data_IF_894223942411
#
_entry.id   IF_894223942411
#
_cell.length_a   1.000
_cell.length_b   1.000
_cell.length_c   1.000
_cell.angle_alpha   90.00
_cell.angle_beta   90.00
_cell.angle_gamma   90.00
#
_symmetry.space_group_name_H-M   'P 1'
#
loop_
_entity.id
_entity.type
_entity.pdbx_description
1 polymer ?
#
# COMPACT_ATOMS: atom_id res chain seq x y z
N UNK A 1 -20.15 12.90 14.20
CA UNK A 1 -18.40 12.31 14.09
C UNK A 1 -18.16 13.79 14.48
N UNK A 2 -18.87 15.15 14.08
CA UNK A 2 -18.09 16.13 15.05
C UNK A 2 -18.21 16.77 16.42
N UNK A 3 -19.39 16.29 17.64
CA UNK A 3 -19.51 16.14 18.39
C UNK A 3 -18.40 15.44 19.19
N UNK A 4 -17.71 14.42 18.85
CA UNK A 4 -17.07 13.52 19.65
C UNK A 4 -15.33 13.50 19.67
N UNK A 5 -15.18 14.61 18.56
CA UNK A 5 -13.86 14.82 17.78
C UNK A 5 -13.04 15.91 18.80
N UNK A 6 -11.75 15.79 19.04
CA UNK A 6 -10.82 16.88 19.80
C UNK A 6 -10.99 17.88 18.86
N UNK A 7 -10.75 19.17 19.62
CA UNK A 7 -10.83 20.38 18.96
C UNK A 7 -9.98 20.83 18.10
N UNK A 8 -8.42 19.97 18.18
CA UNK A 8 -7.19 20.03 17.54
C UNK A 8 -7.65 19.43 16.58
N UNK A 9 -8.50 18.48 16.05
CA UNK A 9 -8.73 17.38 14.79
C UNK A 9 -10.08 17.53 14.20
N UNK A 10 -10.46 19.07 14.44
CA UNK A 10 -11.50 19.10 13.70
C UNK A 10 -11.42 19.59 12.12
N UNK A 11 -9.95 20.54 12.35
CA UNK A 11 -10.06 20.77 10.58
C UNK A 11 -9.44 19.45 9.79
N UNK A 12 -8.64 18.42 10.89
CA UNK A 12 -8.22 17.17 10.10
C UNK A 12 -9.77 16.59 9.69
N UNK A 13 -10.64 16.36 10.27
CA UNK A 13 -11.53 15.73 10.27
C UNK A 13 -12.81 16.43 9.51
N UNK A 14 -12.80 18.10 9.30
CA UNK A 14 -12.95 18.08 7.56
C UNK A 14 -12.17 18.21 6.48
N UNK A 15 -11.00 18.13 6.70
CA UNK A 15 -10.11 17.90 4.90
C UNK A 15 -10.49 16.54 4.82
N UNK A 16 -11.00 15.51 5.89
CA UNK A 16 -10.79 14.18 5.56
C UNK A 16 -12.00 14.04 4.82
N UNK A 17 -13.11 14.90 5.23
CA UNK A 17 -14.71 14.89 4.68
C UNK A 17 -14.57 15.48 3.22
N UNK A 18 -13.74 16.51 3.08
CA UNK A 18 -13.62 16.54 1.74
C UNK A 18 -13.29 15.87 0.86
N UNK A 19 -11.77 15.18 1.25
CA UNK A 19 -11.80 14.25 0.52
C UNK A 19 -11.89 13.08 -0.03
N UNK A 20 -12.46 12.40 0.85
CA UNK A 20 -13.68 11.79 0.86
C UNK A 20 -14.79 11.71 -0.23
N UNK A 21 -15.63 12.72 -0.13
CA UNK A 21 -16.03 13.73 -1.02
C UNK A 21 -15.76 13.70 -2.18
N UNK A 22 -14.91 14.43 -2.67
CA UNK A 22 -14.21 14.72 -4.26
C UNK A 22 -13.87 12.98 -4.36
N UNK A 23 -13.34 11.85 -3.60
CA UNK A 23 -13.45 10.58 -4.41
C UNK A 23 -15.47 10.21 -4.74
N UNK A 24 -15.69 10.84 -4.45
CA UNK A 24 -17.08 10.91 -5.45
C UNK A 24 -17.26 11.08 -6.99
N UNK A 25 -16.21 11.94 -7.32
CA UNK A 25 -16.25 12.41 -8.48
C UNK A 25 -16.17 11.04 -9.15
N UNK A 26 -17.14 10.99 -10.59
CA UNK A 26 -16.90 9.94 -11.14
C UNK A 26 -15.41 9.51 -12.32
N UNK A 27 -14.36 10.55 -11.98
CA UNK A 27 -13.31 10.88 -12.93
C UNK A 27 -12.21 10.28 -11.54
N UNK A 28 -12.69 9.82 -10.45
CA UNK A 28 -11.73 9.61 -9.46
C UNK A 28 -11.54 8.29 -9.29
N UNK A 29 -10.01 7.89 -10.14
CA UNK A 29 -9.53 6.17 -10.23
C UNK A 29 -9.75 5.47 -8.71
N UNK A 30 -10.54 4.64 -8.87
CA UNK A 30 -11.02 3.31 -8.14
C UNK A 30 -9.93 3.24 -7.03
N UNK A 31 -9.16 2.93 -7.17
CA UNK A 31 -7.93 2.74 -6.89
C UNK A 31 -7.70 3.85 -5.37
N UNK A 32 -7.93 5.10 -5.67
CA UNK A 32 -7.64 6.30 -5.23
C UNK A 32 -9.04 6.20 -4.43
N UNK A 33 -9.94 5.84 -4.49
CA UNK A 33 -11.35 6.26 -3.76
C UNK A 33 -11.13 5.05 -2.95
N UNK A 34 -10.91 3.59 -3.24
CA UNK A 34 -10.42 2.80 -2.15
C UNK A 34 -10.09 3.29 -1.01
N UNK A 35 -8.28 3.67 -1.25
CA UNK A 35 -7.09 4.02 -0.37
C UNK A 35 -7.44 4.90 0.49
N UNK A 36 -8.38 5.99 -0.19
CA UNK A 36 -9.31 6.84 1.04
C UNK A 36 -10.31 6.71 1.49
N UNK A 37 -11.08 5.94 1.70
CA UNK A 37 -12.73 5.05 2.40
C UNK A 37 -11.49 3.96 3.48
N UNK A 38 -10.36 3.28 2.96
CA UNK A 38 -9.92 2.52 3.99
C UNK A 38 -8.89 3.59 4.98
N UNK A 39 -8.60 4.33 4.28
CA UNK A 39 -7.86 5.31 5.33
C UNK A 39 -8.35 5.78 6.07
N UNK A 40 -10.00 6.77 5.56
CA UNK A 40 -11.12 7.20 6.44
C UNK A 40 -11.85 6.47 7.52
N UNK A 41 -11.87 5.26 7.61
CA UNK A 41 -12.11 3.96 8.20
C UNK A 41 -11.25 3.97 9.53
N UNK A 42 -9.84 3.56 8.85
CA UNK A 42 -8.89 3.77 10.15
C UNK A 42 -8.43 5.04 10.93
N UNK A 43 -8.78 5.77 10.33
CA UNK A 43 -8.74 7.34 10.80
C UNK A 43 -9.99 7.55 12.03
N UNK A 44 -10.81 6.97 11.56
CA UNK A 44 -12.09 7.06 12.31
C UNK A 44 -12.02 6.14 13.53
N UNK A 45 -11.71 5.06 13.46
CA UNK A 45 -11.03 3.83 14.73
C UNK A 45 -10.19 4.27 15.72
N UNK A 46 -9.50 5.78 14.67
CA UNK A 46 -8.33 5.82 15.73
C UNK A 46 -8.85 7.36 16.63
N UNK A 47 -9.78 7.81 15.87
CA UNK A 47 -10.38 8.99 16.90
C UNK A 47 -11.47 8.28 17.98
N UNK A 48 -11.91 6.99 17.81
CA UNK A 48 -12.11 6.58 18.93
C UNK A 48 -11.82 6.78 19.76
N UNK A 49 -10.06 5.88 19.78
CA UNK A 49 -9.56 5.45 20.40
C UNK A 49 -8.78 6.96 20.91
N UNK A 50 -8.77 7.99 20.40
CA UNK A 50 -8.13 9.74 20.91
C UNK A 50 -9.21 10.07 21.73
N UNK A 51 -11.06 9.94 21.36
CA UNK A 51 -11.63 10.19 22.18
C UNK A 51 -11.77 9.39 24.17
N UNK A 52 -11.43 8.41 23.93
CA UNK A 52 -11.88 7.51 24.86
C UNK A 52 -11.50 8.21 25.98
N UNK A 53 -11.30 8.48 27.24
CA UNK A 53 -11.10 9.18 28.66
C UNK A 53 -9.94 8.27 29.05
N UNK A 54 -9.59 6.64 28.84
CA UNK A 54 -9.32 5.45 29.41
C UNK A 54 -7.95 5.59 28.41
N UNK A 55 -7.35 6.66 27.37
CA UNK A 55 -6.66 6.92 26.39
C UNK A 55 -5.49 6.88 26.94
N UNK A 56 -3.95 7.04 27.66
CA UNK A 56 -3.33 7.52 27.72
C UNK A 56 -2.94 8.77 26.93
N UNK A 57 -2.40 9.65 27.93
CA UNK A 57 -1.93 11.06 27.05
C UNK A 57 -1.18 10.72 25.55
N UNK A 58 -0.07 10.08 25.92
CA UNK A 58 1.14 9.66 25.19
C UNK A 58 0.91 9.29 23.94
N UNK A 59 -0.08 8.06 23.80
CA UNK A 59 -1.09 7.04 22.97
C UNK A 59 -1.76 8.35 22.28
N UNK A 60 -2.71 9.15 22.93
CA UNK A 60 -3.46 10.28 22.30
C UNK A 60 -2.63 10.96 21.34
N UNK A 61 -1.35 11.89 22.00
CA UNK A 61 -0.35 12.66 21.56
C UNK A 61 0.19 11.85 19.98
N UNK A 62 0.98 10.57 19.93
CA UNK A 62 1.15 10.30 18.82
C UNK A 62 -0.12 9.84 18.00
N UNK A 63 -1.40 9.51 18.18
CA UNK A 63 -2.45 9.26 17.50
C UNK A 63 -3.04 10.47 16.84
N UNK A 64 -2.66 11.54 17.46
CA UNK A 64 -3.67 12.56 17.09
C UNK A 64 -2.50 13.14 16.23
N UNK A 65 -1.42 13.42 16.50
CA UNK A 65 -0.08 13.39 15.09
C UNK A 65 -0.26 12.56 14.02
N UNK A 66 0.05 11.46 14.20
CA UNK A 66 -0.48 10.68 12.77
C UNK A 66 -1.61 10.60 12.18
N UNK A 67 -2.51 10.76 12.82
CA UNK A 67 -3.99 10.82 12.04
C UNK A 67 -3.64 12.60 11.19
N UNK A 68 -3.27 13.40 11.95
CA UNK A 68 -2.92 14.67 11.05
C UNK A 68 -2.40 14.79 9.99
N UNK A 69 -0.95 13.80 9.84
CA UNK A 69 -0.23 13.44 8.66
C UNK A 69 -0.90 12.67 7.94
N UNK A 70 -1.94 11.28 7.96
CA UNK A 70 -2.30 10.37 7.28
C UNK A 70 -3.65 11.47 6.68
N UNK A 71 -4.34 12.22 7.27
CA UNK A 71 -5.46 13.46 6.47
C UNK A 71 -4.59 14.66 5.43
N UNK A 72 -3.46 14.88 6.04
CA UNK A 72 -2.39 15.89 5.39
C UNK A 72 -2.07 15.20 3.96
N UNK A 73 -1.73 14.45 4.08
CA UNK A 73 -0.91 13.25 2.92
C UNK A 73 -2.24 12.39 1.70
N UNK A 74 -3.55 12.73 2.56
CA UNK A 74 -4.87 12.46 1.62
C UNK A 74 -5.17 13.30 0.67
N UNK A 75 -5.05 14.56 1.55
CA UNK A 75 -5.02 15.85 1.20
C UNK A 75 -4.00 16.42 -0.04
N UNK A 76 -2.66 15.91 -0.01
CA UNK A 76 -1.81 15.98 -0.76
C UNK A 76 -2.18 14.95 -2.28
N UNK A 77 -3.03 13.98 -2.15
CA UNK A 77 -3.00 13.38 -3.44
C UNK A 77 -4.45 13.71 -4.12
N UNK A 78 -5.39 14.52 -3.12
CA UNK A 78 -6.12 15.19 -3.97
C UNK A 78 -6.01 16.65 -4.21
N UNK A 79 -4.55 17.12 -4.60
CA UNK A 79 -4.45 18.31 -5.52
C UNK A 79 -4.54 18.21 -6.64
N UNK A 80 -4.81 19.17 -7.33
CA UNK A 80 -4.89 19.55 -9.14
C UNK A 80 -3.64 19.41 -9.05
N UNK A 81 -3.33 19.02 -10.41
CA UNK A 81 -2.30 18.84 -11.20
C UNK A 81 -1.44 17.72 -10.94
N UNK A 82 -1.17 17.01 -9.77
CA UNK A 82 -0.83 15.56 -9.28
C UNK A 82 -1.44 14.91 -11.05
N UNK A 83 0.09 13.94 -11.50
CA UNK A 83 -0.01 12.68 -12.30
C UNK A 83 -0.93 11.75 -11.35
N UNK A 84 -1.73 10.58 -12.33
CA UNK A 84 -2.80 10.02 -11.52
C UNK A 84 -1.88 8.74 -11.10
N UNK A 85 -0.70 8.13 -11.75
CA UNK A 85 0.51 7.78 -10.89
C UNK A 85 0.42 8.18 -9.83
N UNK A 86 1.55 9.39 -9.52
CA UNK A 86 1.88 10.13 -8.07
C UNK A 86 0.94 9.84 -7.26
N UNK A 87 -0.77 10.77 -7.34
CA UNK A 87 -1.97 10.55 -6.86
C UNK A 87 -1.68 8.85 -5.90
N UNK A 88 -2.14 7.81 -6.53
CA UNK A 88 -2.35 6.46 -6.44
C UNK A 88 -1.29 6.12 -5.89
N UNK A 89 0.38 6.35 -5.74
CA UNK A 89 1.06 6.04 -4.98
C UNK A 89 0.93 6.91 -3.79
N UNK A 90 0.52 8.32 -3.63
CA UNK A 90 0.46 9.26 -2.17
C UNK A 90 -1.07 8.49 -1.25
N UNK A 91 -2.10 7.71 -2.15
CA UNK A 91 -2.90 7.31 -1.41
C UNK A 91 -2.59 5.88 -1.27
N UNK A 92 -1.75 5.40 -1.66
CA UNK A 92 -1.14 3.70 -0.87
C UNK A 92 -0.26 3.89 -0.15
N UNK A 93 -0.03 4.99 0.48
CA UNK A 93 0.91 5.51 1.47
C UNK A 93 0.51 5.84 2.81
N UNK A 94 -0.45 6.78 2.60
CA UNK A 94 -2.10 6.98 3.23
C UNK A 94 -2.29 5.81 3.83
N UNK A 95 -3.12 4.93 2.81
CA UNK A 95 -3.80 3.32 3.76
C UNK A 95 -2.67 2.97 4.07
N UNK A 96 -1.67 2.30 4.05
CA UNK A 96 -0.66 1.53 4.62
C UNK A 96 -0.01 2.30 5.72
N UNK A 97 -0.03 3.50 5.58
CA UNK A 97 0.25 3.99 6.63
C UNK A 97 -0.94 4.18 7.46
N UNK A 98 -2.00 4.77 7.59
CA UNK A 98 -2.99 4.34 8.38
C UNK A 98 -3.84 3.05 9.16
N UNK A 99 -3.55 1.84 8.17
CA UNK A 99 -3.51 0.61 8.92
C UNK A 99 -2.99 0.33 10.59
N UNK A 100 -1.68 1.25 10.14
CA UNK A 100 -1.05 0.77 11.50
C UNK A 100 -1.58 1.38 12.47
N UNK A 101 -2.39 2.35 12.53
CA UNK A 101 -3.16 3.01 13.49
C UNK A 101 -3.65 2.80 14.27
N UNK A 102 -4.50 1.46 14.01
CA UNK A 102 -5.00 0.36 15.19
C UNK A 102 -3.62 -0.23 16.25
N UNK A 103 -2.63 -0.68 15.93
CA UNK A 103 -1.84 -1.38 16.51
C UNK A 103 -1.38 -0.56 17.60
N UNK A 104 -1.27 0.48 17.15
CA UNK A 104 -0.33 2.12 17.57
C UNK A 104 -1.64 2.87 19.21
N UNK A 105 -3.13 2.69 18.74
CA UNK A 105 -3.97 2.64 19.97
C UNK A 105 -4.39 1.67 20.57
N UNK A 106 -3.41 0.30 20.17
CA UNK A 106 -4.08 -0.32 20.89
C UNK A 106 -3.13 -0.34 22.63
N UNK A 107 -3.48 -0.80 23.86
CA UNK A 107 -2.70 -0.28 24.84
C UNK A 107 -2.02 -1.66 25.03
N UNK A 108 -2.27 -3.13 24.42
CA UNK A 108 -1.51 -4.45 24.65
C UNK A 108 -0.46 -4.40 23.57
N UNK A 109 -0.30 -3.47 22.81
CA UNK A 109 0.74 -3.20 21.93
C UNK A 109 2.14 -3.00 22.76
N UNK A 110 3.13 -3.94 23.02
CA UNK A 110 4.34 -3.35 23.48
C UNK A 110 4.91 -1.96 23.00
N UNK A 111 5.52 -1.26 24.12
CA UNK A 111 6.19 0.28 24.10
C UNK A 111 7.18 0.58 22.83
N UNK A 112 7.97 -0.23 22.88
CA UNK A 112 8.75 -0.32 21.79
C UNK A 112 8.56 -0.41 20.16
N UNK A 113 7.36 -1.24 20.31
CA UNK A 113 6.89 -1.72 18.57
C UNK A 113 6.06 -0.82 18.71
N UNK A 114 5.05 -0.04 19.61
CA UNK A 114 4.07 1.08 19.27
C UNK A 114 5.40 2.31 18.26
N UNK A 115 5.97 2.52 19.33
CA UNK A 115 7.29 3.74 18.83
C UNK A 115 8.06 3.45 17.69
N UNK A 116 8.19 2.28 17.13
CA UNK A 116 8.94 1.74 15.81
C UNK A 116 7.53 2.02 15.06
N UNK A 117 6.46 1.58 15.25
CA UNK A 117 5.37 1.93 14.20
C UNK A 117 4.66 3.39 14.20
N UNK A 118 5.23 3.96 15.28
CA UNK A 118 4.90 5.57 14.89
C UNK A 118 5.80 5.90 14.09
N UNK A 119 7.32 5.74 14.10
CA UNK A 119 8.30 6.32 13.77
C UNK A 119 8.67 5.83 11.89
N UNK A 120 7.98 4.85 11.67
CA UNK A 120 8.07 4.24 10.51
C UNK A 120 7.10 4.97 9.65
N UNK A 121 5.73 5.04 10.44
CA UNK A 121 4.30 5.72 9.94
C UNK A 121 4.71 7.23 9.35
N UNK A 122 5.63 7.71 10.30
CA UNK A 122 5.80 9.47 10.34
C UNK A 122 6.76 9.75 9.20
N UNK A 123 7.73 8.47 9.12
CA UNK A 123 8.80 8.69 8.67
C UNK A 123 8.22 8.52 6.83
N UNK A 124 7.42 7.71 6.44
CA UNK A 124 6.87 7.45 5.22
C UNK A 124 5.89 8.66 5.01
N UNK A 125 5.23 9.21 5.66
CA UNK A 125 4.17 10.60 5.47
C UNK A 125 5.06 11.44 5.18
N UNK A 126 5.88 12.01 5.92
CA UNK A 126 7.26 13.31 5.84
C UNK A 126 8.09 12.72 4.79
N UNK A 127 7.99 12.05 4.28
CA UNK A 127 8.86 11.74 2.91
C UNK A 127 7.85 12.03 1.86
N UNK A 128 6.22 11.81 1.91
CA UNK A 128 5.85 11.76 0.81
C UNK A 128 5.71 14.00 0.34
N UNK A 129 5.41 14.31 1.83
CA UNK A 129 5.05 15.44 2.24
C UNK A 129 6.40 16.34 1.86
N UNK A 130 7.45 15.86 2.11
CA UNK A 130 8.62 16.90 1.90
C UNK A 130 9.22 16.79 0.40
N UNK A 131 8.64 15.44 -0.92
CA UNK A 131 8.91 15.31 -1.19
C UNK A 131 8.01 16.03 -2.82
N UNK A 132 6.30 16.08 -2.13
CA UNK A 132 5.37 16.71 -2.76
C UNK A 132 5.35 18.22 -2.64
N UNK A 133 5.53 18.85 -1.39
CA UNK A 133 5.94 20.06 -0.83
C UNK A 133 6.16 21.21 -1.92
N UNK A 134 6.87 20.85 -2.71
CA UNK A 134 7.81 22.50 -3.68
C UNK A 134 7.58 21.79 -5.12
N UNK A 135 6.20 20.47 -5.51
CA UNK A 135 5.85 20.29 -6.65
C UNK A 135 5.32 21.32 -7.57
N UNK A 136 5.67 22.36 -8.20
CA UNK A 136 4.90 23.15 -9.30
C UNK A 136 3.53 22.68 -9.59
N UNK A 137 2.81 23.39 -9.63
CA UNK A 137 1.07 23.53 -9.81
C UNK A 137 0.78 23.05 -11.44
N UNK A 138 1.91 23.45 -12.47
CA UNK A 138 1.81 23.50 -13.62
C UNK A 138 3.12 22.63 -14.14
N UNK A 139 3.30 21.82 -14.49
CA UNK A 139 4.44 21.46 -15.52
C UNK A 139 4.87 19.87 -15.49
N UNK A 140 4.50 18.64 -16.12
CA UNK A 140 5.38 17.69 -16.32
C UNK A 140 6.17 17.67 -15.90
N UNK A 141 6.85 17.22 -15.43
CA UNK A 141 8.28 17.39 -14.76
C UNK A 141 9.31 15.75 -15.93
N UNK A 142 8.77 16.38 -16.64
CA UNK A 142 9.49 15.61 -18.06
C UNK A 142 11.25 15.83 -17.72
N UNK A 143 11.85 14.62 -17.13
CA UNK A 143 13.75 15.04 -17.04
C UNK A 143 13.41 13.81 -15.25
N UNK A 144 14.75 14.45 -14.88
CA UNK A 144 15.68 13.72 -13.28
C UNK A 144 14.64 14.37 -12.25
N UNK A 145 13.83 15.60 -12.49
CA UNK A 145 13.38 15.79 -11.03
C UNK A 145 11.86 14.72 -11.15
N UNK A 146 11.29 14.06 -12.43
CA UNK A 146 9.97 13.30 -12.20
C UNK A 146 10.51 11.84 -11.46
N UNK A 147 11.62 11.40 -12.23
CA UNK A 147 12.66 10.28 -11.85
C UNK A 147 12.82 10.08 -10.05
N UNK A 148 13.36 11.40 -9.62
CA UNK A 148 13.32 11.81 -7.82
C UNK A 148 12.52 11.03 -7.32
N UNK A 149 11.12 11.87 -7.52
CA UNK A 149 10.11 11.86 -6.54
C UNK A 149 9.06 10.50 -6.90
N UNK A 150 9.68 10.19 -8.62
CA UNK A 150 8.91 8.53 -8.18
C UNK A 150 9.87 7.85 -7.16
N UNK A 151 10.83 7.32 -7.28
CA UNK A 151 12.01 7.07 -6.36
C UNK A 151 11.35 7.30 -5.20
N UNK A 152 11.12 8.62 -4.72
CA UNK A 152 10.82 8.83 -3.16
C UNK A 152 9.78 8.27 -2.70
N UNK A 153 8.62 8.16 -3.73
CA UNK A 153 6.99 7.71 -3.59
C UNK A 153 7.41 5.93 -3.31
N UNK A 154 8.25 5.35 -4.75
CA UNK A 154 8.40 3.94 -4.39
C UNK A 154 9.23 3.37 -2.88
N UNK A 155 10.17 4.29 -2.31
CA UNK A 155 10.63 4.08 -0.86
C UNK A 155 9.40 4.57 -0.05
N UNK A 156 9.01 5.56 0.00
CA UNK A 156 7.89 5.70 1.09
C UNK A 156 6.65 4.81 0.97
N UNK A 157 6.55 3.71 0.01
CA UNK A 157 5.43 2.61 -0.61
C UNK A 157 6.39 1.70 0.20
N UNK A 158 7.00 1.57 0.18
CA UNK A 158 7.84 0.33 0.88
C UNK A 158 8.22 0.42 2.33
N UNK A 159 8.12 1.27 2.87
CA UNK A 159 8.38 1.82 4.27
C UNK A 159 6.60 1.35 4.76
N UNK A 160 6.16 2.29 3.92
CA UNK A 160 4.66 1.87 4.62
C UNK A 160 4.07 0.46 4.59
N UNK A 161 4.34 -0.58 3.64
CA UNK A 161 3.90 -1.76 3.63
C UNK A 161 4.89 -2.18 4.90
N UNK A 162 5.87 -2.10 4.99
CA UNK A 162 6.55 -2.67 6.58
C UNK A 162 6.23 -2.23 7.40
N UNK A 163 5.36 -1.42 7.87
CA UNK A 163 4.87 -0.55 8.69
C UNK A 163 3.63 -1.75 9.08
N UNK A 164 2.91 -1.72 7.83
CA UNK A 164 1.76 -2.12 8.29
C UNK A 164 1.69 -3.46 8.22
N UNK A 165 3.05 -4.05 7.85
CA UNK A 165 2.99 -5.66 7.93
C UNK A 165 3.53 -5.96 9.29
N UNK A 166 3.71 -5.11 10.29
CA UNK A 166 4.56 -5.17 11.58
C UNK A 166 3.65 -5.06 12.57
N UNK A 167 2.51 -3.96 11.88
CA UNK A 167 1.32 -3.71 12.48
C UNK A 167 -0.06 -5.10 12.59
N UNK A 168 0.16 -5.91 11.85
CA UNK A 168 -0.68 -6.71 11.81
C UNK A 168 -0.72 -7.74 12.57
N UNK A 169 -1.57 -7.97 13.14
CA UNK A 169 -1.76 -9.27 14.20
C UNK A 169 -1.23 -10.33 14.34
N UNK A 170 -1.29 -11.05 12.81
CA UNK A 170 -1.00 -12.22 12.21
C UNK A 170 0.53 -12.54 12.20
N UNK A 171 1.11 -11.43 12.02
CA UNK A 171 2.58 -11.30 11.99
C UNK A 171 2.99 -11.97 13.31
N UNK A 172 4.34 -13.02 13.38
CA UNK A 172 4.62 -13.19 14.62
C UNK A 172 5.55 -12.07 15.33
N UNK A 173 5.37 -12.52 16.33
CA UNK A 173 6.28 -10.99 17.21
C UNK A 173 7.23 -11.01 17.18
N UNK A 174 8.06 -11.50 16.93
CA UNK A 174 9.47 -12.16 16.88
C UNK A 174 9.45 -10.74 15.33
N UNK A 175 8.59 -11.15 14.21
CA UNK A 175 8.77 -10.51 13.20
C UNK A 175 7.81 -9.41 12.37
N UNK A 176 7.22 -8.84 14.39
CA UNK A 176 6.37 -7.82 14.07
C UNK A 176 7.47 -6.54 14.83
N UNK A 177 7.77 -7.21 15.12
CA UNK A 177 9.39 -5.85 15.90
C UNK A 177 10.24 -5.96 15.48
N UNK A 178 11.08 -7.07 14.58
CA UNK A 178 12.38 -6.72 13.69
C UNK A 178 11.70 -6.18 12.21
N UNK A 179 10.52 -6.45 11.91
CA UNK A 179 10.26 -5.27 10.62
C UNK A 179 9.77 -3.94 11.38
N UNK A 180 9.08 -3.87 12.13
CA UNK A 180 8.81 -2.57 12.59
C UNK A 180 10.00 -1.48 13.22
N UNK A 181 11.01 -2.06 13.83
CA UNK A 181 12.12 -1.67 14.03
C UNK A 181 13.46 -0.79 12.85
N UNK A 182 13.07 -2.36 11.73
CA UNK A 182 14.14 -1.66 10.23
C UNK A 182 12.97 -0.68 9.56
N UNK A 183 11.69 -0.87 9.18
CA UNK A 183 10.93 0.38 8.94
C UNK A 183 10.85 1.75 9.20
N UNK A 184 10.62 1.56 10.74
CA UNK A 184 11.23 2.97 11.86
C UNK A 184 12.74 3.47 11.11
N UNK A 185 13.75 2.66 11.20
CA UNK A 185 14.88 3.26 10.73
C UNK A 185 15.47 3.55 9.12
N UNK A 186 14.40 2.91 8.19
CA UNK A 186 14.50 3.17 6.97
C UNK A 186 13.24 4.78 6.81
N UNK A 187 12.49 4.23 7.37
CA UNK A 187 11.86 5.63 7.39
C UNK A 187 12.18 7.25 8.13
N UNK A 188 13.07 7.19 9.05
CA UNK A 188 13.49 8.04 9.60
C UNK A 188 14.37 8.74 8.29
N UNK A 189 15.27 8.00 8.01
CA UNK A 189 16.29 8.31 6.91
C UNK A 189 15.64 8.53 5.83
N UNK A 190 14.49 8.23 5.51
CA UNK A 190 13.80 8.44 3.85
C UNK A 190 13.11 9.99 4.65
N UNK A 191 12.76 10.70 5.35
CA UNK A 191 12.32 11.47 6.32
C UNK A 191 13.52 12.41 5.68
N UNK A 192 14.41 12.60 6.17
CA UNK A 192 15.77 13.87 6.34
C UNK A 192 16.23 13.25 4.70
N UNK A 193 15.87 12.59 4.08
CA UNK A 193 16.47 12.61 2.24
C UNK A 193 15.38 13.73 1.90
N UNK A 194 14.04 13.93 2.44
CA UNK A 194 13.03 14.58 1.43
C UNK A 194 12.77 16.02 2.38
N UNK A 195 13.56 16.43 3.44
CA UNK A 195 13.64 17.28 4.78
C UNK A 195 13.92 18.43 3.68
N UNK A 196 13.37 19.76 3.20
CA UNK A 196 13.38 20.59 2.52
C UNK A 196 14.54 21.50 3.68
N UNK A 197 14.85 21.25 4.84
CA UNK A 197 15.39 22.63 5.44
C UNK A 197 17.09 21.88 5.45
N UNK A 198 17.24 20.53 4.75
CA UNK A 198 18.56 19.90 4.71
C UNK A 198 19.25 20.27 3.09
N UNK A 199 20.21 20.71 3.33
CA UNK A 199 21.36 20.90 1.95
C UNK A 199 21.32 19.52 1.07
N UNK A 200 21.29 20.13 -0.11
CA UNK A 200 21.71 19.02 -1.61
C UNK A 200 21.88 17.87 -1.02
N UNK A 201 23.58 17.93 -0.39
CA UNK A 201 24.53 16.79 0.08
C UNK A 201 23.70 15.98 1.11
N UNK A 202 23.25 16.54 1.96
CA UNK A 202 22.54 16.05 2.92
C UNK A 202 21.50 15.14 2.74
N UNK A 203 20.56 15.45 1.75
CA UNK A 203 19.08 15.34 1.29
C UNK A 203 20.24 13.76 0.65
N UNK A 204 21.29 13.53 -0.44
CA UNK A 204 21.69 12.87 -1.10
C UNK A 204 22.21 11.95 -0.64
N UNK A 205 23.11 11.90 0.27
CA UNK A 205 23.39 11.08 1.61
C UNK A 205 22.93 10.31 2.27
N UNK A 206 21.38 10.92 2.47
CA UNK A 206 20.54 10.05 3.60
C UNK A 206 19.51 9.45 1.84
N UNK A 207 19.43 9.89 1.07
CA UNK A 207 18.92 8.75 0.06
C UNK A 207 19.60 7.78 0.05
N UNK A 208 20.63 7.65 -0.31
CA UNK A 208 21.70 6.48 -0.38
C UNK A 208 21.56 5.96 0.93
N UNK A 209 21.53 6.32 2.06
CA UNK A 209 21.88 5.34 3.27
C UNK A 209 20.26 4.86 3.44
N UNK A 210 18.66 5.60 3.09
CA UNK A 210 18.02 5.22 2.83
C UNK A 210 17.47 4.04 1.94
N UNK A 211 18.08 3.83 0.95
CA UNK A 211 17.99 2.43 0.04
C UNK A 211 18.81 1.54 0.61
N UNK A 212 20.41 1.45 1.55
CA UNK A 212 20.68 0.32 2.03
C UNK A 212 19.85 -0.15 3.44
N UNK A 213 18.86 1.12 3.77
CA UNK A 213 18.01 0.41 5.25
C UNK A 213 16.39 0.16 4.55
N UNK A 214 16.08 0.56 3.64
CA UNK A 214 14.81 -0.04 2.83
C UNK A 214 15.67 -1.92 2.42
N UNK A 215 16.42 -2.04 1.47
CA UNK A 215 16.66 -2.93 1.27
C UNK A 215 17.17 -4.39 2.31
N UNK A 216 17.27 -3.63 3.23
CA UNK A 216 17.57 -4.58 5.25
C UNK A 216 15.92 -4.62 5.73
N UNK A 217 15.23 -3.72 5.67
CA UNK A 217 14.09 -3.87 6.18
C UNK A 217 13.02 -5.22 4.69
N UNK A 218 13.09 -4.89 3.73
CA UNK A 218 12.44 -5.57 2.64
C UNK A 218 13.02 -7.09 3.00
N UNK A 219 14.24 -7.39 3.24
CA UNK A 219 14.92 -8.72 3.88
C UNK A 219 13.83 -8.85 5.73
N UNK A 220 13.99 -8.27 6.17
CA UNK A 220 13.15 -8.70 7.61
C UNK A 220 11.40 -8.80 7.19
N UNK A 221 11.11 -8.24 6.05
CA UNK A 221 9.54 -8.37 6.16
C UNK A 221 9.50 -9.83 5.08
N UNK A 222 10.50 -9.82 4.00
CA UNK A 222 10.52 -11.09 3.72
C UNK A 222 10.60 -12.60 4.29
N UNK A 223 11.39 -12.33 5.82
CA UNK A 223 11.61 -13.25 6.85
C UNK A 223 10.51 -13.34 7.43
N UNK A 224 10.09 -12.32 7.97
CA UNK A 224 8.59 -12.49 8.70
C UNK A 224 7.11 -13.02 8.03
N UNK A 225 7.03 -12.58 6.66
CA UNK A 225 5.95 -13.34 5.87
C UNK A 225 6.04 -14.37 5.55
N UNK A 226 6.96 -15.17 5.13
CA UNK A 226 8.00 -16.62 4.81
C UNK A 226 7.71 -17.52 5.18
N UNK A 227 8.09 -16.71 6.95
CA UNK A 227 7.56 -17.61 7.77
C UNK A 227 6.20 -18.55 8.32
N UNK A 228 5.28 -17.73 7.55
CA UNK A 228 3.98 -17.92 8.09
C UNK A 228 3.28 -19.45 6.89
N UNK A 229 4.05 -19.49 5.56
CA UNK A 229 4.27 -20.13 4.51
C UNK A 229 3.30 -20.19 3.89
N UNK A 230 2.83 -20.72 2.63
CA UNK A 230 1.96 -20.37 1.37
C UNK A 230 0.60 -20.35 2.04
N UNK A 231 -0.41 -19.82 1.84
CA UNK A 231 -1.65 -20.06 2.22
C UNK A 231 -2.42 -21.04 1.62
N UNK A 232 -2.95 -22.15 2.49
CA UNK A 232 -4.17 -23.18 1.79
C UNK A 232 -4.98 -22.60 1.46
N UNK A 233 -5.08 -22.32 0.39
CA UNK A 233 -6.33 -22.02 -0.55
C UNK A 233 -6.48 -22.21 -1.70
N UNK A 234 -7.73 -22.12 -2.51
CA UNK A 234 -7.85 -22.59 -4.20
C UNK A 234 -6.98 -21.85 -5.02
N UNK A 235 -6.84 -21.92 -5.83
CA UNK A 235 -6.21 -21.41 -7.39
C UNK A 235 -6.65 -19.62 -7.41
N UNK A 236 -8.44 -20.15 -7.62
CA UNK A 236 -8.65 -18.93 -7.72
C UNK A 236 -8.69 -17.39 -6.55
N UNK A 237 -8.34 -18.12 -5.59
CA UNK A 237 -8.68 -17.08 -4.36
C UNK A 237 -7.54 -16.49 -4.00
N UNK A 238 -6.46 -17.59 -4.47
CA UNK A 238 -4.88 -17.22 -4.54
C UNK A 238 -4.63 -16.25 -5.55
N UNK A 239 -5.28 -16.15 -6.72
CA UNK A 239 -5.14 -15.22 -7.61
C UNK A 239 -5.90 -13.77 -7.16
N UNK A 240 -7.40 -14.23 -6.86
CA UNK A 240 -7.78 -12.63 -6.80
C UNK A 240 -6.90 -12.28 -5.75
N UNK A 241 -6.51 -12.62 -4.68
CA UNK A 241 -5.74 -11.75 -3.76
C UNK A 241 -4.58 -10.99 -4.11
N UNK A 242 -3.92 -11.95 -4.84
CA UNK A 242 -2.84 -11.43 -5.55
C UNK A 242 -2.94 -10.40 -6.30
N UNK A 243 -3.53 -10.56 -7.90
CA UNK A 243 -4.25 -9.20 -8.41
C UNK A 243 -4.76 -8.10 -7.86
N UNK A 244 -5.29 -8.49 -6.91
CA UNK A 244 -6.08 -7.06 -6.31
C UNK A 244 -4.60 -6.28 -5.61
N UNK A 245 -4.06 -7.49 -4.85
CA UNK A 245 -2.79 -6.30 -4.87
C UNK A 245 -1.56 -5.96 -5.55
N UNK A 246 -1.24 -6.67 -6.36
CA UNK A 246 -1.00 -6.04 -7.74
C UNK A 246 -1.37 -5.02 -8.46
N UNK A 247 -2.62 -4.70 -8.58
CA UNK A 247 -3.51 -3.73 -8.93
C UNK A 247 -3.20 -2.57 -7.83
N UNK A 248 -3.15 -2.52 -6.47
CA UNK A 248 -3.25 -1.60 -5.59
C UNK A 248 -2.23 -1.06 -5.41
N UNK A 249 -1.21 -1.82 -5.83
CA UNK A 249 -0.01 -1.36 -5.81
C UNK A 249 1.36 -0.89 -7.03
N UNK A 250 0.19 -1.24 -8.03
CA UNK A 250 1.37 -0.56 -9.49
C UNK A 250 0.07 0.73 -9.45
N UNK A 251 1.54 1.66 -10.40
CA UNK A 251 1.06 2.85 -11.66
C UNK A 251 -0.15 2.71 -12.56
N UNK A 252 -1.08 3.34 -12.69
CA UNK A 252 -1.59 2.72 -13.65
C UNK A 252 -1.57 3.00 -15.19
N UNK A 253 -0.44 3.62 -15.44
CA UNK A 253 -0.10 3.58 -17.00
C UNK A 253 0.79 2.63 -17.08
N UNK A 254 1.62 2.41 -15.77
CA UNK A 254 2.81 0.76 -15.85
C UNK A 254 1.89 -0.52 -15.81
N UNK A 255 0.98 -1.03 -15.33
CA UNK A 255 0.09 -2.40 -15.57
C UNK A 255 -0.33 -2.47 -16.51
N UNK A 256 -1.23 -1.67 -17.19
CA UNK A 256 -2.29 -1.12 -18.92
C UNK A 256 -0.98 -1.51 -19.55
N UNK A 257 0.40 -0.95 -19.63
CA UNK A 257 1.56 -1.48 -20.91
C UNK A 257 2.04 -2.91 -21.14
N UNK A 258 2.13 -3.08 -19.78
CA UNK A 258 2.76 -4.83 -19.27
C UNK A 258 1.61 -5.70 -19.21
N UNK A 259 0.64 -5.51 -19.73
CA UNK A 259 -0.61 -6.61 -19.26
C UNK A 259 -1.71 -6.18 -20.34
N UNK A 260 -0.85 -5.11 -21.65
CA UNK A 260 -1.94 -4.67 -22.57
C UNK A 260 -2.63 -5.87 -23.65
N UNK A 261 -2.22 -6.92 -23.62
CA UNK A 261 -3.03 -8.29 -24.27
C UNK A 261 -3.84 -9.23 -23.27
N UNK A 262 -3.81 -8.77 -22.37
CA UNK A 262 -4.47 -9.57 -21.13
C UNK A 262 -5.59 -8.77 -20.38
N UNK A 263 -5.42 -8.07 -20.26
CA UNK A 263 -6.62 -6.81 -19.80
C UNK A 263 -7.86 -6.63 -20.66
N UNK A 264 -9.19 -6.93 -20.39
CA UNK A 264 -10.39 -6.32 -21.34
C UNK A 264 -9.92 -4.72 -21.59
N UNK A 265 -10.25 -3.97 -22.39
CA UNK A 265 -9.87 -3.25 -23.08
C UNK A 265 -10.70 -1.58 -22.07
N UNK A 266 -12.26 -2.27 -21.68
CA UNK A 266 -12.56 -1.23 -21.00
C UNK A 266 -11.88 -1.34 -19.45
N UNK A 267 -10.87 -1.91 -18.66
CA UNK A 267 -9.85 -2.02 -17.51
C UNK A 267 -9.15 -0.10 -17.75
N UNK A 268 -8.93 -0.54 -18.94
CA UNK A 268 -8.14 1.06 -18.94
C UNK A 268 -9.11 2.03 -18.98
N UNK A 269 -10.35 2.33 -18.88
CA UNK A 269 -11.50 3.57 -18.77
C UNK A 269 -12.03 3.01 -17.25
N UNK A 270 -12.49 1.74 -16.49
CA UNK A 270 -13.15 1.45 -15.22
C UNK A 270 -12.42 1.12 -14.42
N UNK A 271 -11.09 0.85 -14.29
CA UNK A 271 -10.55 0.67 -13.23
C UNK A 271 -10.51 -0.80 -12.95
N UNK A 272 -9.62 -1.53 -12.98
CA UNK A 272 -9.48 -2.90 -12.49
C UNK A 272 -10.22 -3.40 -11.43
N UNK A 273 -10.29 -2.63 -9.88
CA UNK A 273 -10.95 -3.32 -9.24
C UNK A 273 -12.61 -2.63 -8.90
N UNK A 274 -13.26 -1.85 -9.90
CA UNK A 274 -14.62 -1.66 -10.36
C UNK A 274 -14.86 -2.99 -10.90
N UNK A 275 -14.52 -2.94 -12.07
CA UNK A 275 -14.49 -4.88 -12.66
C UNK A 275 -14.77 -5.59 -11.55
N UNK A 276 -13.29 -5.88 -10.83
CA UNK A 276 -13.64 -6.74 -9.95
C UNK A 276 -14.66 -6.55 -8.62
N UNK A 277 -15.39 -5.49 -8.77
CA UNK A 277 -16.44 -5.54 -7.58
C UNK A 277 -18.03 -5.26 -8.27
N UNK A 278 -18.10 -5.27 -9.28
CA UNK A 278 -19.49 -5.18 -10.29
C UNK A 278 -20.49 -6.58 -9.71
N UNK A 279 -20.47 -7.05 -8.97
CA UNK A 279 -20.87 -8.03 -8.73
C UNK A 279 -22.38 -7.48 -8.42
N UNK A 280 -22.57 -6.00 -7.92
CA UNK A 280 -23.45 -5.26 -7.89
C UNK A 280 -24.32 -4.83 -8.46
N UNK A 281 -23.76 -4.50 -10.15
CA UNK A 281 -24.47 -3.93 -11.29
C UNK A 281 -24.88 -4.71 -12.46
N UNK A 282 -24.54 -5.91 -12.19
CA UNK A 282 -25.55 -7.16 -13.42
C UNK A 282 -24.59 -6.78 -14.67
N UNK A 283 -23.36 -7.03 -15.23
CA UNK A 283 -22.76 -6.82 -16.44
C UNK A 283 -21.89 -7.95 -16.81
N UNK A 284 -22.27 -8.65 -17.84
CA UNK A 284 -21.47 -9.40 -18.54
C UNK A 284 -19.94 -10.13 -18.65
N UNK A 285 -19.22 -8.92 -18.18
CA UNK A 285 -17.47 -8.38 -17.80
C UNK A 285 -17.39 -9.43 -16.13
N UNK A 286 -18.28 -9.36 -15.66
CA UNK A 286 -18.25 -10.12 -14.04
C UNK A 286 -18.15 -11.26 -14.18
N UNK A 287 -17.92 -12.15 -15.39
CA UNK A 287 -17.71 -13.64 -15.09
C UNK A 287 -16.18 -13.90 -14.61
N UNK A 288 -15.55 -13.09 -14.84
CA UNK A 288 -13.61 -13.62 -14.59
C UNK A 288 -13.82 -13.39 -12.73
N UNK A 289 -14.49 -12.59 -11.95
CA UNK A 289 -14.35 -12.20 -10.67
C UNK A 289 -14.91 -13.81 -10.36
N UNK A 290 -16.33 -14.02 -10.82
CA UNK A 290 -17.35 -15.29 -10.87
C UNK A 290 -16.18 -16.57 -10.88
N UNK A 291 -15.77 -16.40 -12.06
CA UNK A 291 -14.51 -17.61 -12.55
C UNK A 291 -13.30 -17.61 -11.80
N UNK A 292 -12.73 -16.54 -11.30
CA UNK A 292 -11.72 -16.76 -9.95
C UNK A 292 -12.17 -17.31 -8.57
N UNK A 293 -13.49 -17.01 -8.00
CA UNK A 293 -14.09 -17.35 -7.09
C UNK A 293 -15.01 -18.71 -6.95
N UNK A 294 -15.26 -19.13 -7.77
CA UNK A 294 -16.15 -20.22 -7.50
C UNK A 294 -15.37 -22.08 -7.82
N UNK A 295 -14.46 -21.72 -8.63
CA UNK A 295 -13.46 -23.06 -9.43
C UNK A 295 -14.75 -23.41 -10.41
N UNK A 296 -15.64 -23.50 -10.32
CA UNK A 296 -17.08 -24.07 -10.94
C UNK A 296 -17.17 -24.02 -12.00
N UNK A 297 -16.47 -22.78 -13.02
CA UNK A 297 -16.63 -22.72 -14.52
C UNK A 297 -15.36 -23.20 -15.20
N UNK A 298 -15.71 -23.76 -15.78
CA UNK A 298 -14.67 -24.35 -16.88
C UNK A 298 -13.57 -23.55 -17.84
N UNK A 299 -13.97 -22.43 -17.65
CA UNK A 299 -12.88 -21.17 -18.22
C UNK A 299 -12.30 -20.56 -17.31
N UNK A 300 -12.74 -20.57 -15.95
CA UNK A 300 -11.67 -19.76 -15.04
C UNK A 300 -10.17 -20.17 -14.73
N UNK A 301 -9.37 -21.67 -15.34
CA UNK A 301 -8.10 -21.39 -14.83
C UNK A 301 -7.34 -20.77 -16.30
N UNK A 302 -8.58 -20.48 -17.11
CA UNK A 302 -7.82 -20.21 -18.57
C UNK A 302 -7.37 -18.81 -18.51
N UNK A 303 -8.17 -18.02 -17.99
CA UNK A 303 -7.62 -16.56 -17.23
C UNK A 303 -7.24 -16.50 -16.77
N UNK A 304 -6.79 -17.17 -15.58
CA UNK A 304 -5.45 -17.27 -14.65
C UNK A 304 -4.18 -17.84 -15.36
N UNK A 305 -4.21 -18.92 -15.36
CA UNK A 305 -2.98 -19.05 -16.79
C UNK A 305 -2.50 -18.00 -17.62
N UNK A 306 -3.11 -17.11 -17.72
CA UNK A 306 -2.54 -15.61 -18.42
C UNK A 306 -2.17 -14.81 -17.49
N UNK A 307 -2.95 -14.77 -16.68
CA UNK A 307 -3.00 -13.35 -15.94
C UNK A 307 -1.84 -13.29 -15.11
N UNK A 308 -1.78 -14.48 -14.46
CA UNK A 308 -0.69 -14.91 -13.38
C UNK A 308 0.81 -14.25 -14.10
N UNK A 309 1.05 -15.45 -14.86
CA UNK A 309 2.47 -15.16 -15.89
C UNK A 309 2.58 -13.55 -16.09
N UNK A 310 1.63 -13.01 -16.56
CA UNK A 310 1.88 -11.35 -16.51
C UNK A 310 2.12 -10.91 -15.73
N UNK A 311 1.72 -10.92 -14.31
CA UNK A 311 1.24 -10.37 -13.08
C UNK A 311 3.19 -10.38 -12.31
N UNK A 312 3.67 -11.68 -12.79
CA UNK A 312 5.22 -12.26 -12.23
C UNK A 312 5.86 -11.46 -13.02
N UNK A 313 5.57 -11.10 -14.11
CA UNK A 313 6.43 -10.25 -15.42
C UNK A 313 7.17 -8.80 -14.71
N UNK A 314 5.82 -7.87 -14.26
CA UNK A 314 5.46 -6.52 -13.54
C UNK A 314 5.95 -6.71 -12.52
N UNK A 315 6.00 -7.74 -11.92
CA UNK A 315 6.52 -7.43 -10.43
C UNK A 315 7.18 -8.46 -9.97
N UNK A 316 8.75 -8.85 -10.32
CA UNK A 316 10.13 -9.24 -9.99
C UNK A 316 9.58 -9.83 -8.35
N UNK A 317 10.01 -11.17 -8.34
CA UNK A 317 10.29 -12.01 -7.08
C UNK A 317 10.95 -11.59 -5.92
N UNK A 318 12.21 -10.70 -6.72
CA UNK A 318 12.84 -10.63 -5.35
C UNK A 318 12.61 -9.14 -4.67
N UNK A 319 11.33 -8.84 -5.04
CA UNK A 319 10.43 -7.54 -4.43
C UNK A 319 9.05 -7.57 -4.15
N UNK A 320 8.95 -8.73 -4.36
CA UNK A 320 7.10 -9.05 -4.16
C UNK A 320 6.77 -8.48 -2.88
N UNK A 321 7.67 -9.01 -1.72
CA UNK A 321 7.69 -8.70 -0.84
C UNK A 321 7.14 -7.38 0.19
N UNK A 322 8.17 -6.52 -0.04
CA UNK A 322 8.38 -5.13 -0.51
C UNK A 322 7.42 -4.09 -0.81
N UNK A 323 6.50 -5.10 -2.53
CA UNK A 323 5.68 -4.20 -3.10
C UNK A 323 4.38 -4.85 -2.05
N UNK A 324 4.45 -5.46 -2.03
CA UNK A 324 2.70 -6.34 -1.85
C UNK A 324 2.71 -6.71 -0.39
N UNK A 325 3.23 -6.70 0.57
CA UNK A 325 2.92 -7.01 2.12
C UNK A 325 3.17 -8.56 1.34
N UNK A 326 1.95 -8.78 2.65
CA UNK A 326 1.55 -10.56 2.92
C UNK A 326 0.42 -11.19 1.51
N UNK A 327 0.32 -10.07 1.00
CA UNK A 327 -0.69 -10.87 -0.25
C UNK A 327 0.43 -11.53 -1.33
N UNK A 328 1.70 -11.40 -1.33
CA UNK A 328 2.87 -11.98 -1.74
C UNK A 328 2.74 -13.29 -1.84
N UNK A 329 2.35 -13.91 -0.82
CA UNK A 329 2.30 -15.11 -0.50
C UNK A 329 0.88 -16.05 -1.03
N UNK A 330 -0.01 -15.28 -1.26
CA UNK A 330 -1.34 -15.85 -2.08
C UNK A 330 -0.99 -15.58 -3.79
N UNK A 331 0.15 -14.71 -3.99
CA UNK A 331 0.81 -14.22 -5.48
C UNK A 331 1.57 -15.85 -5.79
N UNK A 332 2.66 -16.30 -4.63
CA UNK A 332 3.55 -17.28 -4.71
C UNK A 332 2.89 -18.60 -4.40
N UNK A 333 1.81 -18.55 -3.94
CA UNK A 333 0.55 -19.86 -4.25
C UNK A 333 0.00 -19.70 -5.38
N UNK A 334 -0.72 -18.99 -5.81
CA UNK A 334 -1.49 -18.83 -7.37
C UNK A 334 0.27 -19.40 -8.38
N UNK A 335 1.05 -18.70 -8.47
CA UNK A 335 1.88 -19.20 -9.21
C UNK A 335 2.52 -20.97 -8.96
N UNK A 336 2.83 -21.48 -8.11
CA UNK A 336 2.77 -22.53 -7.61
C UNK A 336 1.67 -23.67 -8.19
N UNK A 337 0.78 -23.39 -7.89
CA UNK A 337 -0.62 -23.99 -8.37
C UNK A 337 -1.16 -24.48 -10.02
N UNK A 338 -0.53 -23.13 -10.73
CA UNK A 338 -0.59 -22.97 -12.01
C UNK A 338 0.85 -23.72 -12.35
N UNK A 339 2.07 -24.07 -12.07
CA UNK A 339 3.03 -24.83 -12.70
C UNK A 339 2.69 -26.25 -12.37
N UNK A 340 2.27 -26.42 -11.00
CA UNK A 340 2.07 -28.15 -10.39
C UNK A 340 0.76 -28.61 -10.65
N UNK A 341 -0.26 -27.98 -10.91
CA UNK A 341 -1.70 -28.61 -11.55
C UNK A 341 -1.82 -28.91 -12.49
N UNK A 342 -1.00 -27.50 -13.80
CA UNK A 342 -1.71 -26.87 -14.90
C UNK A 342 -0.28 -26.83 -16.01
N UNK A 343 0.82 -27.06 -15.20
CA UNK A 343 2.30 -27.02 -16.30
C UNK A 343 2.62 -25.47 -16.54
N UNK A 344 2.25 -24.43 -15.69
CA UNK A 344 1.77 -23.01 -16.69
C UNK A 344 3.09 -22.64 -15.62
N UNK A 345 4.15 -21.92 -16.14
CA UNK A 345 4.99 -21.31 -15.53
C UNK A 345 4.64 -20.21 -15.49
N UNK A 346 4.82 -19.37 -14.18
CA UNK A 346 4.61 -18.34 -13.57
C UNK A 346 6.36 -17.51 -13.38
N UNK A 347 7.36 -17.49 -13.97
CA UNK A 347 8.62 -17.41 -13.79
C UNK A 347 9.26 -17.44 -12.78
N UNK A 348 9.74 -16.30 -12.13
CA UNK A 348 10.95 -16.10 -11.16
C UNK A 348 10.00 -16.61 -9.59
N UNK A 349 8.73 -16.57 -10.02
CA UNK A 349 7.70 -16.93 -8.77
C UNK A 349 7.48 -18.02 -8.21
N UNK A 350 7.95 -19.01 -8.91
CA UNK A 350 8.18 -20.46 -8.84
C UNK A 350 8.70 -20.69 -7.74
N UNK A 351 10.27 -20.73 -8.64
CA UNK A 351 10.74 -20.41 -7.89
C UNK A 351 11.27 -19.89 -6.33
N UNK A 352 10.55 -18.93 -6.26
CA UNK A 352 10.28 -18.10 -5.21
C UNK A 352 9.32 -18.95 -4.09
N UNK A 353 7.92 -19.48 -4.75
CA UNK A 353 7.11 -20.41 -3.86
C UNK A 353 7.78 -21.36 -3.39
N UNK A 354 8.77 -22.41 -3.77
CA UNK A 354 9.84 -23.13 -3.32
C UNK A 354 10.31 -23.15 -2.16
N UNK A 355 11.40 -21.73 -1.97
CA UNK A 355 11.93 -21.42 -1.09
C UNK A 355 11.23 -21.30 0.18
N UNK A 356 10.11 -20.52 0.13
CA UNK A 356 9.30 -19.96 0.90
C UNK A 356 8.17 -21.06 1.96
#
# INVERSE_FOLDING_TARGET
MKERVPGDLVPSVEQLTATVRATQDPTTPPQERGAVVRSAQAVSAALEVIGDPGTSPAIRGQLTGLVKQVVGTLGTASRPGLPPGARSSVAFVAEHSASALRAIGDGTTPGDLRNDLVGATGGALAAVRGTLGDFPHAGHGTGARGAQVQQALDAARKVSVGASVAADPDTPDEGQKATAQSAHQAGATLARSADPSASDEERKKARKEADQRIDRMEQKLEEAISAQGLPDVPLGKAAEVCTNAVFDSAAEDTLGRDLGSLLPEKWNAEGVKDFWKSRDMGNDALDVLTQLRNDEYADAPVEVKRLVPGLAASVPADRIFGMLGRPALHCLKAAQQLDHDFGVKSGSWVKKAEEV
#
